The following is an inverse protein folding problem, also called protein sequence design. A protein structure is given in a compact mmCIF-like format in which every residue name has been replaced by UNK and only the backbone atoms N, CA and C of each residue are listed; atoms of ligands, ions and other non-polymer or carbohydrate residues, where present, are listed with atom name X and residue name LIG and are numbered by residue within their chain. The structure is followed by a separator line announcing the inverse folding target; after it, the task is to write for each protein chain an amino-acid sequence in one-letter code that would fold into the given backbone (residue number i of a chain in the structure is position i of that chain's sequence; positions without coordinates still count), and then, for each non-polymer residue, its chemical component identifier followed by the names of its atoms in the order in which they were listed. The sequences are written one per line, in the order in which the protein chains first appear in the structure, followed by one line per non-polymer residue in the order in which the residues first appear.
data_IF_256508938471
#
_entry.id   IF_256508938471
#
_cell.length_a   1.000
_cell.length_b   1.000
_cell.length_c   1.000
_cell.angle_alpha   90.00
_cell.angle_beta   90.00
_cell.angle_gamma   90.00
#
_symmetry.space_group_name_H-M   'P 1'
#
loop_
_entity.id
_entity.type
_entity.pdbx_description
1 polymer ?
#
# COMPACT_ATOMS: atom_id res chain seq x y z
N UNK A 1 0.82 -9.17 -1.32
CA UNK A 1 2.13 -9.19 -2.16
C UNK A 1 3.16 -9.82 -1.94
N UNK A 2 3.69 -10.91 -2.67
CA UNK A 2 4.25 -11.53 -2.40
C UNK A 2 5.72 -11.37 -3.07
N UNK A 3 6.80 -12.64 -2.36
CA UNK A 3 7.98 -12.31 -3.49
C UNK A 3 8.23 -14.30 -3.52
N UNK A 4 8.85 -13.79 -5.03
CA UNK A 4 9.10 -15.56 -4.93
C UNK A 4 10.54 -15.82 -5.59
N UNK A 5 10.87 -16.99 -5.51
CA UNK A 5 12.06 -17.57 -5.47
C UNK A 5 12.25 -18.89 -6.05
N UNK A 6 13.56 -18.93 -6.58
CA UNK A 6 14.41 -20.37 -7.31
C UNK A 6 15.09 -20.64 -6.36
N UNK A 7 15.30 -21.92 -5.55
CA UNK A 7 16.08 -22.35 -4.79
C UNK A 7 17.03 -23.50 -5.10
N UNK A 8 18.10 -23.41 -4.50
CA UNK A 8 18.72 -25.08 -4.79
C UNK A 8 18.90 -25.57 -3.15
N UNK A 9 18.00 -26.79 -3.39
CA UNK A 9 18.55 -27.10 -1.82
C UNK A 9 19.40 -28.55 -2.02
N UNK A 10 20.16 -29.01 -0.65
CA UNK A 10 20.84 -29.98 -1.22
C UNK A 10 20.98 -31.05 0.05
N UNK A 11 20.51 -32.06 -0.06
CA UNK A 11 20.07 -33.01 0.69
C UNK A 11 21.48 -33.79 1.30
N UNK A 12 22.10 -33.93 2.61
CA UNK A 12 23.20 -34.54 2.60
C UNK A 12 23.03 -36.11 2.60
N UNK A 13 24.15 -37.23 2.66
CA UNK A 13 24.04 -38.80 2.64
C UNK A 13 23.12 -38.96 1.33
N UNK A 14 22.56 -38.72 0.66
CA UNK A 14 21.71 -39.08 -0.36
C UNK A 14 21.94 -40.36 -1.26
N UNK A 15 23.46 -39.88 -1.70
CA UNK A 15 24.28 -41.81 -2.30
C UNK A 15 24.33 -42.84 -2.11
N UNK A 16 23.99 -42.95 -0.33
CA UNK A 16 23.37 -44.05 -0.33
C UNK A 16 22.30 -45.31 -0.70
N UNK A 17 20.98 -44.28 -1.34
CA UNK A 17 20.25 -44.37 -2.13
C UNK A 17 20.73 -44.95 -3.53
N UNK A 18 21.22 -46.13 -3.67
CA UNK A 18 20.90 -47.36 -4.94
C UNK A 18 20.12 -47.72 -5.54
N UNK A 19 19.44 -48.15 -4.41
CA UNK A 19 18.08 -48.90 -5.20
C UNK A 19 16.65 -48.18 -5.47
N UNK A 20 16.34 -48.26 -7.19
CA UNK A 20 14.95 -47.52 -7.77
C UNK A 20 14.07 -47.18 -6.80
N UNK A 21 13.78 -48.40 -6.03
CA UNK A 21 12.23 -48.53 -5.83
C UNK A 21 12.49 -47.18 -4.19
N UNK A 22 13.86 -47.10 -3.79
CA UNK A 22 13.97 -46.25 -2.55
C UNK A 22 13.55 -44.90 -2.76
N UNK A 23 14.33 -44.71 -4.36
CA UNK A 23 14.57 -43.57 -5.09
C UNK A 23 12.93 -43.07 -5.49
N UNK A 24 11.55 -43.86 -5.63
CA UNK A 24 10.78 -43.99 -5.97
C UNK A 24 10.19 -43.57 -5.25
N UNK A 25 9.96 -44.25 -3.57
CA UNK A 25 9.74 -43.53 -2.41
C UNK A 25 10.21 -42.39 -1.90
N UNK A 26 11.31 -42.22 -2.28
CA UNK A 26 12.02 -40.69 -1.63
C UNK A 26 11.17 -39.53 -2.78
N UNK A 27 11.38 -39.61 -4.07
CA UNK A 27 10.33 -38.85 -4.51
C UNK A 27 8.57 -38.32 -4.42
N UNK A 28 8.18 -39.83 -4.11
CA UNK A 28 6.33 -39.30 -3.19
C UNK A 28 6.70 -39.07 -2.03
N UNK A 29 7.33 -39.19 -0.78
CA UNK A 29 7.53 -38.57 0.28
C UNK A 29 8.10 -36.97 0.03
N UNK A 30 8.75 -36.29 -1.47
CA UNK A 30 9.23 -35.36 -1.28
C UNK A 30 8.02 -34.18 -2.06
N UNK A 31 7.17 -34.86 -2.68
CA UNK A 31 5.98 -34.00 -3.37
C UNK A 31 5.11 -34.24 -1.92
N UNK A 32 4.61 -35.17 -1.30
CA UNK A 32 4.16 -34.88 -0.32
C UNK A 32 4.67 -33.87 0.99
N UNK A 33 5.87 -34.35 0.93
CA UNK A 33 6.52 -32.78 2.20
C UNK A 33 6.28 -31.56 1.53
N UNK A 34 6.60 -31.00 0.36
CA UNK A 34 6.70 -29.91 -0.43
C UNK A 34 4.80 -29.52 -0.33
N UNK A 35 3.82 -31.01 -0.46
CA UNK A 35 2.71 -30.22 -0.41
C UNK A 35 1.91 -29.81 1.11
N UNK A 36 2.95 -30.59 2.14
CA UNK A 36 2.59 -30.33 3.58
C UNK A 36 2.81 -29.15 3.80
N UNK A 37 3.81 -28.61 3.49
CA UNK A 37 4.40 -26.96 3.52
C UNK A 37 3.75 -25.94 2.89
N UNK A 38 3.13 -25.94 1.81
CA UNK A 38 1.83 -25.35 0.98
C UNK A 38 1.44 -24.28 1.68
N UNK A 39 1.58 -24.22 3.26
CA UNK A 39 0.38 -23.59 4.13
C UNK A 39 1.08 -22.36 4.91
N UNK A 40 0.34 -22.13 5.99
CA UNK A 40 0.97 -21.00 7.09
C UNK A 40 1.70 -22.37 8.21
N UNK A 41 3.11 -21.18 7.91
CA UNK A 41 4.06 -22.41 8.33
C UNK A 41 4.80 -21.38 9.45
N UNK A 42 5.09 -22.15 10.55
CA UNK A 42 5.54 -21.23 11.97
C UNK A 42 7.26 -21.46 11.22
N UNK A 43 7.87 -19.89 11.44
CA UNK A 43 9.37 -19.69 10.98
C UNK A 43 9.86 -19.04 12.00
N UNK A 44 11.03 -19.75 12.89
CA UNK A 44 11.63 -18.87 13.53
C UNK A 44 13.26 -18.04 12.90
N UNK A 45 13.18 -17.16 12.86
CA UNK A 45 14.51 -16.36 12.13
C UNK A 45 15.83 -17.06 11.94
N UNK A 46 16.58 -17.15 11.28
CA UNK A 46 18.31 -18.04 11.21
C UNK A 46 18.96 -16.64 12.41
N UNK A 47 19.78 -17.34 13.11
CA UNK A 47 20.50 -16.73 13.62
C UNK A 47 21.92 -15.91 13.24
N UNK A 48 22.13 -15.98 11.84
CA UNK A 48 23.10 -15.59 11.33
C UNK A 48 22.51 -14.87 9.97
N UNK A 49 22.41 -13.19 9.92
CA UNK A 49 22.31 -11.95 8.67
C UNK A 49 20.56 -11.95 8.75
N UNK A 50 20.20 -12.01 10.09
CA UNK A 50 19.04 -11.20 10.51
C UNK A 50 18.77 -10.34 10.92
N UNK A 51 18.36 -8.73 10.52
CA UNK A 51 18.46 -8.22 10.57
C UNK A 51 17.06 -7.62 12.00
N UNK A 52 16.01 -8.93 11.98
CA UNK A 52 15.11 -8.63 12.90
C UNK A 52 15.05 -9.32 14.16
N UNK A 53 14.64 -9.07 15.28
CA UNK A 53 14.64 -9.87 16.23
C UNK A 53 14.17 -11.40 16.36
N UNK A 54 14.99 -12.53 16.97
CA UNK A 54 14.68 -13.58 16.51
C UNK A 54 13.62 -14.20 17.66
N UNK A 55 12.15 -14.29 16.80
CA UNK A 55 10.52 -14.62 17.44
C UNK A 55 10.29 -15.54 16.65
N UNK A 56 9.15 -16.41 17.11
CA UNK A 56 8.54 -17.49 16.27
C UNK A 56 7.70 -16.29 15.97
N UNK A 57 7.37 -17.08 13.87
CA UNK A 57 6.17 -16.42 13.32
C UNK A 57 5.62 -16.77 12.31
N UNK A 58 4.20 -16.62 11.98
CA UNK A 58 3.72 -17.19 11.29
C UNK A 58 3.87 -16.53 10.34
N UNK A 59 4.48 -17.13 8.62
CA UNK A 59 4.57 -16.72 7.02
C UNK A 59 3.54 -17.81 6.49
N UNK A 60 3.35 -17.33 5.39
CA UNK A 60 2.56 -18.48 4.68
C UNK A 60 3.26 -18.44 2.84
N UNK A 61 2.97 -19.83 3.17
CA UNK A 61 3.81 -19.79 1.42
C UNK A 61 2.42 -20.57 0.30
N UNK A 62 2.65 -19.46 -0.69
CA UNK A 62 1.38 -19.32 -1.17
C UNK A 62 1.49 -21.15 -2.53
N UNK A 63 2.64 -20.80 -2.86
CA UNK A 63 3.06 -22.37 -3.80
C UNK A 63 4.22 -22.52 -3.77
N UNK A 64 4.55 -24.08 -3.88
CA UNK A 64 6.18 -24.69 -3.42
C UNK A 64 5.74 -25.80 -4.79
N UNK A 65 7.13 -25.24 -5.67
CA UNK A 65 6.94 -26.05 -6.72
C UNK A 65 8.46 -26.88 -6.86
N UNK A 66 8.05 -28.23 -7.12
CA UNK A 66 9.56 -28.96 -7.50
C UNK A 66 10.15 -29.02 -9.03
N UNK A 67 10.96 -28.51 -9.78
CA UNK A 67 11.36 -27.90 -10.82
C UNK A 67 12.46 -29.13 -11.14
N UNK A 68 13.22 -29.85 -10.18
CA UNK A 68 13.91 -30.84 -10.61
C UNK A 68 14.82 -31.04 -9.54
N UNK A 69 15.06 -32.63 -9.86
CA UNK A 69 15.70 -33.19 -8.69
C UNK A 69 16.60 -34.45 -9.24
N UNK A 70 18.25 -34.33 -9.15
CA UNK A 70 19.14 -34.66 -9.06
C UNK A 70 19.63 -35.86 -7.92
N UNK A 71 19.61 -37.15 -7.87
CA UNK A 71 19.11 -38.13 -7.10
C UNK A 71 21.21 -38.03 -7.16
N UNK A 72 21.98 -38.17 -8.26
CA UNK A 72 23.56 -38.14 -7.84
C UNK A 72 24.35 -37.28 -7.01
N UNK A 73 23.64 -35.89 -7.24
CA UNK A 73 24.22 -34.63 -6.21
C UNK A 73 23.32 -34.55 -4.90
N UNK A 74 22.16 -34.85 -5.12
CA UNK A 74 21.26 -35.05 -3.69
C UNK A 74 20.67 -33.45 -4.31
N UNK A 75 20.58 -32.63 -5.17
CA UNK A 75 19.74 -31.59 -5.43
C UNK A 75 18.97 -31.51 -5.64
N UNK A 76 17.75 -30.72 -5.14
CA UNK A 76 16.69 -29.94 -5.60
C UNK A 76 16.47 -28.30 -5.98
N UNK A 77 16.17 -28.04 -7.29
CA UNK A 77 15.49 -27.21 -7.47
C UNK A 77 14.09 -26.75 -7.54
N UNK A 78 13.78 -26.08 -6.03
CA UNK A 78 12.19 -25.64 -6.05
C UNK A 78 11.68 -24.11 -6.15
N UNK A 79 11.23 -23.89 -6.86
CA UNK A 79 10.36 -22.69 -7.25
C UNK A 79 9.15 -22.41 -5.91
N UNK A 80 9.47 -21.02 -5.17
CA UNK A 80 8.56 -20.90 -3.78
C UNK A 80 8.03 -19.45 -3.99
N UNK A 81 6.52 -19.36 -3.51
CA UNK A 81 5.77 -17.89 -4.04
C UNK A 81 5.71 -18.00 -2.15
N UNK A 82 5.88 -17.04 -1.99
CA UNK A 82 5.65 -17.01 -0.40
C UNK A 82 5.37 -15.21 -0.01
N UNK A 83 4.83 -15.37 1.48
CA UNK A 83 4.53 -13.70 2.30
C UNK A 83 5.57 -13.33 2.52
N UNK A 84 6.16 -11.53 2.25
CA UNK A 84 6.91 -10.77 2.71
C UNK A 84 7.58 -11.38 4.00
N UNK A 85 8.79 -11.32 4.00
CA UNK A 85 9.96 -11.73 5.70
C UNK A 85 9.68 -13.72 5.57
N UNK A 86 9.28 -14.19 4.45
CA UNK A 86 10.21 -15.72 5.06
C UNK A 86 11.33 -15.91 4.60
N UNK A 87 11.85 -16.92 5.03
CA UNK A 87 13.00 -17.50 5.37
C UNK A 87 13.10 -18.32 4.46
N UNK A 88 13.55 -18.43 3.28
CA UNK A 88 13.85 -20.26 2.85
C UNK A 88 14.77 -20.57 3.30
N UNK A 89 15.95 -20.36 3.79
CA UNK A 89 16.82 -21.03 4.13
C UNK A 89 16.24 -22.41 5.40
N UNK A 90 15.60 -21.20 6.17
CA UNK A 90 14.38 -21.66 7.47
C UNK A 90 14.16 -22.95 6.58
N UNK A 91 13.42 -22.71 5.35
CA UNK A 91 12.35 -23.80 4.76
C UNK A 91 12.72 -25.19 4.37
N UNK A 92 14.42 -24.53 3.73
CA UNK A 92 15.07 -26.07 3.26
C UNK A 92 15.56 -26.57 4.32
N UNK A 93 15.63 -26.19 5.71
CA UNK A 93 15.91 -27.02 6.83
C UNK A 93 14.60 -27.93 7.13
N UNK A 94 13.60 -27.32 7.04
CA UNK A 94 12.26 -27.84 7.34
C UNK A 94 11.91 -28.75 6.58
N UNK A 95 11.78 -28.67 4.87
CA UNK A 95 11.92 -30.09 4.05
C UNK A 95 12.61 -30.74 4.28
N UNK A 96 13.99 -30.92 4.60
CA UNK A 96 15.05 -31.93 5.22
C UNK A 96 14.37 -32.53 6.51
N UNK A 97 13.98 -31.68 7.48
CA UNK A 97 13.47 -32.65 8.52
C UNK A 97 11.88 -33.25 8.26
N UNK A 98 11.45 -33.05 7.60
CA UNK A 98 10.38 -33.88 7.13
C UNK A 98 10.59 -35.39 6.30
N UNK A 99 11.50 -34.68 5.46
CA UNK A 99 12.42 -35.93 4.47
C UNK A 99 12.87 -36.73 5.85
N UNK A 100 13.12 -36.60 6.71
CA UNK A 100 14.09 -37.28 7.80
C UNK A 100 16.20 -37.36 7.05
N UNK A 101 16.24 -36.13 6.52
CA UNK A 101 17.68 -35.94 5.82
C UNK A 101 18.07 -34.31 6.50
N UNK A 102 19.32 -34.47 6.60
CA UNK A 102 19.88 -33.00 7.05
C UNK A 102 19.90 -32.60 5.39
N UNK A 103 19.07 -31.17 5.14
CA UNK A 103 19.26 -30.58 4.30
C UNK A 103 19.70 -29.08 4.69
N UNK A 104 20.07 -28.45 3.67
CA UNK A 104 20.47 -26.35 3.74
C UNK A 104 20.23 -26.66 2.27
N UNK A 105 20.39 -25.09 2.41
CA UNK A 105 20.25 -24.09 1.06
C UNK A 105 21.53 -23.43 0.47
N UNK A 106 21.90 -23.95 -0.49
CA UNK A 106 23.11 -23.93 -1.70
C UNK A 106 22.81 -22.68 -2.27
N UNK A 107 22.30 -22.44 -2.93
CA UNK A 107 21.78 -21.32 -3.80
C UNK A 107 20.33 -20.70 -3.73
N UNK A 108 20.14 -19.38 -3.95
CA UNK A 108 18.95 -18.50 -3.72
C UNK A 108 18.85 -17.84 -5.00
N UNK A 109 18.00 -17.41 -5.53
CA UNK A 109 17.89 -16.27 -6.54
C UNK A 109 16.08 -16.08 -6.68
N UNK A 110 16.35 -14.57 -6.10
CA UNK A 110 15.30 -13.84 -5.94
C UNK A 110 14.40 -13.68 -7.59
N UNK A 111 13.42 -14.07 -8.04
CA UNK A 111 12.62 -14.38 -9.39
C UNK A 111 11.59 -12.78 -9.15
N UNK A 112 11.10 -13.04 -8.40
CA UNK A 112 9.91 -11.80 -7.93
C UNK A 112 9.79 -11.05 -6.84
N UNK A 113 9.91 -9.22 -6.73
CA UNK A 113 9.52 -8.86 -5.91
C UNK A 113 8.09 -7.90 -5.70
N UNK A 114 7.13 -8.34 -5.36
CA UNK A 114 5.74 -7.64 -5.87
C UNK A 114 5.63 -7.43 -7.68
N UNK A 115 5.47 -6.51 -7.80
CA UNK A 115 5.04 -6.45 -8.83
C UNK A 115 6.51 -6.26 -10.67
N UNK A 116 7.60 -6.50 -9.09
CA UNK A 116 9.11 -6.25 -10.11
C UNK A 116 9.69 -8.00 -10.41
N UNK A 117 9.39 -8.54 -11.77
CA UNK A 117 9.69 -9.74 -11.76
C UNK A 117 11.10 -9.68 -12.56
N UNK A 118 12.17 -10.59 -13.15
CA UNK A 118 13.24 -10.77 -14.03
C UNK A 118 12.66 -10.27 -15.01
N UNK A 119 11.94 -10.53 -15.76
CA UNK A 119 11.17 -9.50 -16.85
C UNK A 119 11.15 -8.74 -17.34
N UNK A 120 10.73 -7.65 -15.91
CA UNK A 120 10.37 -6.29 -15.94
C UNK A 120 11.81 -5.28 -15.76
N UNK A 121 12.43 -5.64 -17.17
CA UNK A 121 13.66 -4.64 -17.10
C UNK A 121 14.35 -4.76 -16.29
N UNK A 122 14.90 -6.09 -15.86
CA UNK A 122 16.04 -6.48 -14.73
C UNK A 122 17.08 -5.95 -15.51
N UNK A 123 18.54 -4.51 -14.64
CA UNK A 123 19.35 -4.22 -15.36
C UNK A 123 19.93 -4.73 -14.27
N UNK A 124 21.79 -4.67 -14.39
CA UNK A 124 22.97 -5.34 -13.94
C UNK A 124 23.60 -4.01 -13.21
N UNK A 125 25.00 -4.01 -12.42
CA UNK A 125 25.42 -3.01 -11.79
C UNK A 125 26.49 -2.10 -12.86
N UNK A 126 26.17 -2.80 -13.92
CA UNK A 126 26.94 -2.30 -14.94
C UNK A 126 26.04 -1.64 -15.92
N UNK A 127 24.98 -1.53 -16.37
CA UNK A 127 24.24 -1.01 -16.68
C UNK A 127 24.12 0.20 -16.40
N UNK A 128 24.14 -0.22 -14.87
CA UNK A 128 23.83 1.25 -14.12
C UNK A 128 25.38 2.62 -14.15
N UNK A 129 26.05 1.68 -14.56
CA UNK A 129 27.68 2.76 -14.53
C UNK A 129 27.24 2.97 -15.50
N UNK A 130 27.16 2.54 -17.20
CA UNK A 130 27.25 2.55 -18.13
C UNK A 130 26.28 3.78 -18.91
N UNK A 131 24.97 3.59 -18.14
CA UNK A 131 24.29 4.60 -18.46
C UNK A 131 24.63 5.92 -17.50
N UNK A 132 25.04 6.02 -16.71
CA UNK A 132 25.75 7.46 -15.48
C UNK A 132 26.94 7.57 -16.99
N UNK A 133 27.54 7.10 -16.97
CA UNK A 133 28.74 7.18 -17.75
C UNK A 133 28.44 8.09 -19.16
N UNK A 134 27.17 7.73 -19.90
CA UNK A 134 26.79 8.17 -21.06
C UNK A 134 26.07 9.34 -20.71
N UNK A 135 25.08 9.48 -19.72
CA UNK A 135 24.60 10.94 -19.54
C UNK A 135 25.44 12.18 -19.46
N UNK A 136 26.80 11.44 -18.41
CA UNK A 136 27.37 12.49 -17.99
C UNK A 136 28.85 12.87 -18.87
N UNK A 137 29.00 12.13 -20.51
CA UNK A 137 30.29 12.62 -20.85
C UNK A 137 29.03 13.20 -22.24
N UNK A 138 28.57 12.11 -22.86
CA UNK A 138 27.82 12.60 -24.18
C UNK A 138 26.42 13.34 -24.24
N UNK A 139 26.08 13.59 -22.98
CA UNK A 139 24.28 14.38 -22.21
C UNK A 139 23.35 13.78 -23.18
N UNK A 140 23.53 12.37 -23.20
CA UNK A 140 22.27 11.43 -23.79
C UNK A 140 21.90 10.59 -22.70
N UNK A 141 20.41 11.27 -21.97
CA UNK A 141 19.57 10.35 -21.39
C UNK A 141 19.07 9.10 -21.43
N UNK A 142 19.22 9.04 -23.05
CA UNK A 142 18.02 7.78 -23.21
C UNK A 142 18.48 6.54 -22.52
N UNK A 143 19.37 6.20 -22.03
CA UNK A 143 20.15 4.63 -21.22
C UNK A 143 20.04 5.17 -19.83
N UNK A 144 19.77 6.48 -19.18
CA UNK A 144 19.20 6.09 -18.51
C UNK A 144 17.88 6.08 -17.92
N UNK A 145 17.18 7.05 -18.76
CA UNK A 145 15.84 6.92 -18.66
C UNK A 145 15.31 4.75 -18.80
N UNK A 146 15.87 4.19 -19.25
CA UNK A 146 15.74 3.32 -19.28
C UNK A 146 15.88 2.29 -18.39
N UNK A 147 16.91 2.72 -17.37
CA UNK A 147 17.58 1.95 -16.08
C UNK A 147 16.63 2.20 -15.49
N UNK A 148 16.40 3.60 -15.17
CA UNK A 148 15.20 4.39 -13.89
C UNK A 148 13.88 4.08 -14.46
N UNK A 149 13.17 3.16 -14.17
CA UNK A 149 11.74 2.74 -13.83
C UNK A 149 11.17 3.88 -13.22
N UNK A 150 9.74 4.82 -13.33
CA UNK A 150 8.99 5.15 -12.44
C UNK A 150 7.93 4.35 -11.56
N UNK A 151 8.18 5.32 -10.68
CA UNK A 151 7.59 4.11 -9.07
C UNK A 151 5.71 4.32 -9.40
N UNK A 152 5.73 4.46 -10.25
CA UNK A 152 3.81 3.72 -10.67
C UNK A 152 4.02 2.65 -10.93
N UNK A 153 5.25 1.83 -11.60
CA UNK A 153 5.38 0.33 -11.83
C UNK A 153 5.02 -0.21 -10.03
N UNK A 154 5.16 0.57 -9.69
CA UNK A 154 5.32 -0.51 -7.82
C UNK A 154 3.60 -0.41 -7.68
N UNK A 155 2.97 0.42 -7.89
CA UNK A 155 1.53 0.85 -7.89
C UNK A 155 0.83 -0.08 -8.70
N UNK A 156 0.71 -0.46 -9.71
CA UNK A 156 -0.38 -1.46 -10.53
C UNK A 156 -1.21 -2.33 -10.11
N UNK A 157 -0.65 -2.90 -9.20
CA UNK A 157 -1.35 -3.55 -8.36
C UNK A 157 -2.34 -3.28 -7.64
N UNK A 158 -2.41 -2.34 -7.46
CA UNK A 158 -3.32 -1.00 -6.17
C UNK A 158 -4.81 -0.19 -6.93
N UNK A 159 -5.89 -0.71 -6.22
CA UNK A 159 -6.84 -0.03 -6.75
C UNK A 159 -6.71 1.61 -6.89
N UNK A 160 -7.08 1.85 -7.85
CA UNK A 160 -6.74 3.47 -8.23
C UNK A 160 -8.10 4.40 -8.54
N UNK A 161 -8.00 5.60 -7.67
CA UNK A 161 -8.63 6.72 -7.49
C UNK A 161 -8.20 7.92 -8.41
N UNK A 162 -8.94 7.98 -9.70
CA UNK A 162 -8.58 9.57 -10.27
C UNK A 162 -8.77 10.61 -9.98
N UNK A 163 -7.98 11.58 -9.30
CA UNK A 163 -8.77 12.84 -8.85
C UNK A 163 -8.29 14.15 -9.54
N UNK A 164 -9.50 14.96 -9.26
CA UNK A 164 -9.33 16.18 -9.93
C UNK A 164 -7.65 16.94 -9.55
N UNK A 165 -7.41 17.30 -10.74
CA UNK A 165 -5.90 18.20 -11.05
C UNK A 165 -6.64 19.56 -9.54
N UNK A 166 -7.17 20.25 -9.15
CA UNK A 166 -7.40 21.63 -8.37
C UNK A 166 -7.72 20.41 -6.98
N UNK A 167 -7.33 18.98 -6.71
CA UNK A 167 -7.84 18.72 -5.78
C UNK A 167 -6.18 17.74 -4.83
N UNK A 168 -4.79 18.24 -6.29
CA UNK A 168 -4.22 17.20 -5.87
C UNK A 168 -3.05 17.80 -5.10
N UNK A 169 -2.80 19.21 -4.90
CA UNK A 169 -2.44 20.23 -4.08
C UNK A 169 -2.52 19.84 -2.85
N UNK A 170 -3.71 19.74 -2.06
CA UNK A 170 -4.27 19.52 -1.06
C UNK A 170 -3.97 17.85 -0.53
N UNK A 171 -3.78 17.16 -1.34
CA UNK A 171 -3.84 15.31 -0.89
C UNK A 171 -2.38 15.72 -0.69
N UNK A 172 -1.09 16.38 -1.51
CA UNK A 172 0.40 16.35 -1.02
C UNK A 172 0.12 17.20 0.48
N UNK A 173 -0.36 17.96 1.03
CA UNK A 173 -0.62 18.50 2.06
C UNK A 173 -0.94 17.26 3.41
N UNK A 174 -1.94 16.23 2.88
CA UNK A 174 -1.90 15.23 4.22
C UNK A 174 -4.02 15.65 3.92
N UNK A 175 -4.41 16.04 2.86
CA UNK A 175 -5.69 16.32 3.48
C UNK A 175 -6.08 15.24 2.96
N UNK A 176 -7.16 14.82 3.34
CA UNK A 176 -8.58 13.94 3.03
C UNK A 176 -8.94 13.94 1.59
N UNK A 177 -9.14 12.26 0.72
CA UNK A 177 -10.16 12.82 -0.26
C UNK A 177 -11.62 13.35 -0.47
N UNK A 178 -12.02 13.87 -0.53
CA UNK A 178 -13.70 13.83 -0.94
C UNK A 178 -14.00 13.79 -1.67
N UNK A 179 -15.18 13.15 -2.18
CA UNK A 179 -16.10 12.95 -3.20
C UNK A 179 -15.80 14.05 -4.44
N UNK A 180 -16.15 15.34 -4.20
CA UNK A 180 -16.04 16.12 -5.30
C UNK A 180 -14.83 16.34 -6.01
N UNK A 181 -13.41 16.10 -5.30
CA UNK A 181 -12.33 15.81 -5.96
C UNK A 181 -12.09 14.47 -6.65
N UNK A 182 -13.23 13.62 -6.82
CA UNK A 182 -12.76 11.96 -7.67
C UNK A 182 -13.40 12.05 -8.96
N UNK A 183 -12.65 12.21 -9.64
CA UNK A 183 -12.98 12.17 -11.00
C UNK A 183 -13.13 10.47 -12.17
N UNK A 184 -12.32 9.38 -11.50
CA UNK A 184 -13.02 8.46 -11.88
C UNK A 184 -12.54 7.64 -10.42
N UNK A 185 -12.67 6.23 -10.60
CA UNK A 185 -12.37 5.10 -9.52
C UNK A 185 -12.63 3.56 -10.23
N UNK A 186 -11.76 2.70 -9.38
CA UNK A 186 -11.82 1.27 -9.85
C UNK A 186 -13.23 0.90 -9.04
N UNK A 187 -14.34 0.01 -9.91
CA UNK A 187 -15.61 -0.14 -9.13
C UNK A 187 -15.27 -1.81 -8.48
N UNK A 188 -14.10 -1.95 -7.98
CA UNK A 188 -13.64 -3.30 -7.26
C UNK A 188 -13.37 -2.64 -5.99
N UNK A 189 -13.72 -1.34 -5.52
CA UNK A 189 -13.03 -0.68 -4.56
C UNK A 189 -14.17 -1.15 -3.31
N UNK A 190 -13.47 -1.55 -2.11
CA UNK A 190 -14.43 -1.55 -1.01
C UNK A 190 -14.08 -1.03 0.22
N UNK A 191 -14.49 -1.00 1.17
CA UNK A 191 -14.36 -0.10 2.58
C UNK A 191 -13.08 -0.66 3.04
N UNK A 192 -11.67 0.30 3.38
CA UNK A 192 -10.75 -0.69 4.14
C UNK A 192 -9.81 -1.17 3.35
N UNK A 193 -9.99 -0.85 2.20
CA UNK A 193 -8.70 -1.16 0.96
C UNK A 193 -7.85 -0.01 0.65
N UNK A 194 -6.85 -0.62 0.85
CA UNK A 194 -5.38 0.37 0.55
C UNK A 194 -5.48 0.64 -1.51
N UNK A 195 -5.84 1.91 -1.51
CA UNK A 195 -6.03 2.37 -2.64
C UNK A 195 -4.95 3.61 -3.21
N UNK A 196 -4.46 3.57 -4.42
CA UNK A 196 -3.84 5.00 -5.21
C UNK A 196 -4.74 5.87 -5.28
N UNK A 197 -4.18 7.16 -5.08
CA UNK A 197 -4.57 8.22 -5.51
C UNK A 197 -3.63 8.82 -6.97
N UNK A 198 -4.30 8.94 -7.98
CA UNK A 198 -3.92 9.50 -9.60
C UNK A 198 -4.37 10.41 -9.62
N UNK A 199 -3.36 11.51 -10.24
CA UNK A 199 -3.63 12.68 -11.30
C UNK A 199 -4.25 12.07 -12.81
N UNK A 200 -4.83 12.85 -13.29
CA UNK A 200 -5.13 13.02 -14.79
C UNK A 200 -4.40 12.16 -15.56
N UNK A 201 -3.18 12.60 -15.61
CA UNK A 201 -2.01 12.16 -16.02
C UNK A 201 -1.41 10.47 -15.71
N UNK A 202 -1.70 10.16 -14.75
CA UNK A 202 -1.49 8.58 -14.34
C UNK A 202 -0.34 8.65 -13.25
N UNK A 203 0.17 10.18 -13.04
CA UNK A 203 1.42 9.95 -11.46
C UNK A 203 0.96 9.68 -10.32
N UNK A 204 1.36 9.32 -9.59
CA UNK A 204 0.89 8.58 -7.84
C UNK A 204 1.06 9.91 -7.19
N UNK A 205 -0.06 10.18 -6.73
CA UNK A 205 -0.09 11.06 -5.74
C UNK A 205 0.03 10.43 -3.76
N UNK A 206 -0.66 9.84 -3.75
CA UNK A 206 -0.72 9.24 -2.36
C UNK A 206 -1.27 7.92 -2.44
N UNK A 207 -0.84 7.24 -1.64
CA UNK A 207 -1.61 6.41 -1.01
C UNK A 207 -2.79 5.99 0.22
N UNK A 208 -3.85 5.76 -0.04
CA UNK A 208 -5.05 5.84 0.85
C UNK A 208 -5.79 4.77 1.15
N UNK A 209 -6.12 4.83 2.42
CA UNK A 209 -7.57 3.91 2.75
C UNK A 209 -8.74 4.06 2.81
N UNK A 210 -9.67 3.53 1.68
CA UNK A 210 -10.36 3.66 1.01
C UNK A 210 -11.56 3.55 2.43
N UNK A 211 -12.42 4.88 2.42
CA UNK A 211 -13.72 5.08 3.61
C UNK A 211 -14.72 4.15 3.34
N UNK A 212 -15.23 4.72 2.12
CA UNK A 212 -16.54 4.40 1.04
C UNK A 212 -16.08 3.18 -0.28
N UNK A 213 -17.30 2.38 -0.14
CA UNK A 213 -16.99 1.17 -1.48
C UNK A 213 -17.44 2.13 -2.69
N UNK A 214 -17.16 1.14 -3.51
CA UNK A 214 -17.59 1.91 -5.15
C UNK A 214 -19.01 2.38 -5.32
N UNK A 215 -20.17 1.68 -4.61
CA UNK A 215 -21.37 1.97 -5.02
C UNK A 215 -21.40 3.07 -3.82
N UNK A 216 -20.95 3.54 -3.09
CA UNK A 216 -21.53 4.70 -2.45
C UNK A 216 -20.32 5.73 -2.63
N UNK A 217 -19.87 5.78 -3.35
CA UNK A 217 -18.64 7.35 -4.24
C UNK A 217 -20.02 7.05 -5.20
N UNK A 218 -20.72 6.32 -5.81
CA UNK A 218 -22.00 6.32 -6.58
C UNK A 218 -22.90 7.37 -6.77
N UNK A 219 -23.12 6.75 -5.02
CA UNK A 219 -24.52 7.08 -4.78
C UNK A 219 -24.28 8.94 -3.75
N UNK A 220 -23.36 9.41 -3.44
CA UNK A 220 -23.07 10.08 -2.37
C UNK A 220 -22.34 11.51 -3.26
N UNK A 221 -23.48 12.61 -2.72
CA UNK A 221 -22.86 13.73 -2.88
C UNK A 221 -22.20 14.98 -2.24
N UNK A 222 -21.47 13.85 -1.00
CA UNK A 222 -20.75 14.84 0.35
C UNK A 222 -19.72 13.82 0.86
N UNK A 223 -19.12 13.25 1.21
CA UNK A 223 -18.13 12.59 1.99
C UNK A 223 -16.43 12.74 1.74
N UNK A 224 -16.01 11.86 2.39
CA UNK A 224 -14.89 11.47 2.53
C UNK A 224 -14.62 10.07 1.50
N UNK A 225 -14.04 10.12 0.93
CA UNK A 225 -13.63 8.88 0.02
C UNK A 225 -12.50 7.72 0.41
N UNK A 226 -11.43 8.62 0.54
CA UNK A 226 -10.01 8.14 1.59
C UNK A 226 -9.39 8.88 2.17
N UNK A 227 -8.56 8.29 3.10
CA UNK A 227 -7.77 8.81 4.09
C UNK A 227 -6.45 8.94 3.39
N UNK A 228 -5.73 9.97 3.23
CA UNK A 228 -4.62 9.67 2.83
C UNK A 228 -3.70 8.35 4.15
N UNK A 229 -2.62 8.03 3.91
CA UNK A 229 -2.17 7.07 4.28
C UNK A 229 -0.27 7.60 4.20
N UNK A 230 0.06 7.57 2.73
CA UNK A 230 1.34 8.06 2.52
C UNK A 230 1.20 8.93 1.51
N UNK A 231 1.52 10.09 1.33
CA UNK A 231 1.59 11.15 -0.04
C UNK A 231 2.85 10.62 -0.50
N UNK A 232 3.07 10.50 -1.73
CA UNK A 232 4.35 10.27 -2.49
C UNK A 232 4.59 11.15 -3.18
N UNK A 233 3.71 12.22 -4.18
CA UNK A 233 3.96 13.06 -4.42
C UNK A 233 4.77 14.73 -3.69
N UNK A 234 5.59 15.57 -4.64
CA UNK A 234 6.32 16.65 -4.10
C UNK A 234 5.11 17.68 -3.97
N UNK A 235 4.90 18.62 -2.94
CA UNK A 235 4.34 19.38 -2.72
C UNK A 235 4.45 20.63 -3.41
N UNK A 236 3.84 21.28 -4.07
CA UNK A 236 3.40 22.50 -5.14
C UNK A 236 3.71 22.34 -6.13
N UNK A 237 3.66 20.99 -6.43
CA UNK A 237 4.12 20.52 -8.11
C UNK A 237 2.94 21.10 -9.02
N UNK A 238 1.55 21.06 -8.39
CA UNK A 238 -0.20 21.39 -8.80
C UNK A 238 -0.25 22.66 -7.73
N UNK A 239 -0.62 23.80 -8.36
CA UNK A 239 -1.33 24.97 -8.13
C UNK A 239 -2.04 25.07 -7.31
N UNK A 240 -2.22 25.38 -5.74
CA UNK A 240 -3.18 25.55 -4.68
C UNK A 240 -4.43 26.50 -5.32
N UNK A 241 -5.50 25.18 -5.29
CA UNK A 241 -6.62 25.92 -5.83
C UNK A 241 -7.87 25.57 -4.91
N UNK A 242 -7.22 25.55 -3.29
CA UNK A 242 -8.34 25.94 -2.11
C UNK A 242 -8.77 26.82 -2.06
N UNK A 243 -9.95 27.57 -1.98
CA UNK A 243 -10.17 28.96 -1.35
C UNK A 243 -10.32 29.47 -2.50
N UNK A 244 -10.28 29.23 -4.14
CA UNK A 244 -10.53 30.10 -5.73
C UNK A 244 -11.91 29.39 -5.92
N UNK A 245 -12.12 28.72 -5.40
CA UNK A 245 -13.83 28.24 -5.69
C UNK A 245 -14.64 29.94 -6.38
N UNK A 246 -15.79 29.73 -7.19
CA UNK A 246 -16.78 30.51 -7.18
C UNK A 246 -17.42 31.32 -6.30
N UNK A 247 -18.06 30.31 -5.13
CA UNK A 247 -18.79 30.89 -3.46
C UNK A 247 -17.25 31.01 -2.64
N UNK A 248 -16.29 30.88 -2.46
CA UNK A 248 -15.10 31.07 -1.90
C UNK A 248 -14.87 32.30 -2.63
N UNK A 249 -14.66 32.96 -3.33
CA UNK A 249 -14.38 34.21 -4.37
C UNK A 249 -15.52 35.67 -3.76
N UNK A 250 -16.64 35.06 -3.76
CA UNK A 250 -17.59 35.58 -3.66
C UNK A 250 -17.67 36.14 -1.93
N UNK A 251 -17.57 34.84 -1.11
CA UNK A 251 -17.59 34.94 0.44
C UNK A 251 -16.87 35.86 0.80
N UNK A 252 -15.74 35.34 0.04
CA UNK A 252 -14.04 36.79 0.27
C UNK A 252 -14.33 38.39 0.01
N UNK A 253 -15.33 38.54 -1.10
CA UNK A 253 -15.91 39.30 -1.67
C UNK A 253 -16.51 40.17 -0.57
N UNK A 254 -18.16 39.21 -0.71
CA UNK A 254 -18.84 39.82 0.51
C UNK A 254 -18.42 40.23 2.03
N UNK A 255 -17.21 39.56 2.89
CA UNK A 255 -16.46 39.75 3.50
C UNK A 255 -15.85 41.21 3.71
N UNK A 256 -15.12 41.92 2.75
CA UNK A 256 -14.46 42.79 2.20
C UNK A 256 -15.62 44.28 2.29
N UNK A 257 -16.50 43.98 1.47
CA UNK A 257 -17.67 44.99 1.24
C UNK A 257 -18.01 44.98 3.15
N UNK A 258 -17.78 44.21 4.12
CA UNK A 258 -18.51 44.44 5.50
C UNK A 258 -20.14 43.49 5.42
N UNK A 259 -20.54 42.90 4.04
CA UNK A 259 -22.08 42.48 4.28
C UNK A 259 -21.90 40.70 4.71
N UNK A 260 -20.62 40.79 5.54
CA UNK A 260 -20.04 39.56 6.35
C UNK A 260 -19.15 39.51 7.66
N UNK A 261 -19.14 38.64 8.38
CA UNK A 261 -18.35 39.07 9.34
C UNK A 261 -16.87 38.54 9.28
N UNK A 262 -15.97 38.82 9.75
CA UNK A 262 -14.75 38.36 9.80
C UNK A 262 -14.30 37.47 9.41
N UNK A 263 -15.16 36.74 10.53
CA UNK A 263 -15.37 34.83 10.29
C UNK A 263 -16.30 34.53 9.27
N UNK A 264 -16.79 35.25 8.15
CA UNK A 264 -17.69 34.79 7.58
C UNK A 264 -19.10 34.80 7.76
N UNK A 265 -19.42 35.18 8.75
CA UNK A 265 -21.02 34.60 9.89
C UNK A 265 -21.92 35.44 9.10
N UNK A 266 -23.24 35.58 9.21
CA UNK A 266 -24.52 36.18 8.64
C UNK A 266 -24.08 37.44 9.48
N UNK A 267 -24.54 38.42 8.67
CA UNK A 267 -25.10 39.69 9.47
C UNK A 267 -26.22 40.69 8.66
N UNK A 268 -26.61 41.57 9.26
CA UNK A 268 -27.82 42.57 9.05
C UNK A 268 -27.96 42.38 7.42
N UNK A 269 -26.58 43.02 6.98
CA UNK A 269 -26.56 43.46 5.28
C UNK A 269 -25.83 42.73 4.34
N UNK A 270 -26.48 41.23 4.76
CA UNK A 270 -26.00 39.87 4.17
C UNK A 270 -26.86 39.89 2.94
N UNK A 271 -27.12 39.72 1.82
CA UNK A 271 -27.74 39.43 0.87
C UNK A 271 -28.45 38.28 0.78
N UNK A 272 -29.97 38.61 0.80
CA UNK A 272 -30.70 37.28 0.59
C UNK A 272 -30.50 36.00 -0.21
N UNK A 273 -30.00 36.05 -1.29
CA UNK A 273 -29.78 34.94 -2.27
C UNK A 273 -28.73 34.28 -1.54
N UNK A 274 -27.54 34.88 -0.76
CA UNK A 274 -26.78 34.09 0.26
C UNK A 274 -27.01 33.52 1.03
N UNK A 275 -27.92 34.20 1.82
CA UNK A 275 -28.64 33.71 3.01
C UNK A 275 -29.28 32.31 2.19
N UNK A 276 -30.46 32.32 1.68
CA UNK A 276 -30.91 31.20 0.51
C UNK A 276 -30.70 30.48 0.54
N UNK A 277 -28.85 30.50 -0.17
CA UNK A 277 -28.29 29.45 -0.40
C UNK A 277 -27.47 28.43 0.24
N UNK A 278 -27.18 29.32 1.65
CA UNK A 278 -26.62 28.34 2.62
C UNK A 278 -27.57 27.90 4.38
N UNK A 279 -28.41 28.99 4.09
CA UNK A 279 -29.14 28.30 5.61
C UNK A 279 -30.03 27.08 5.44
N UNK A 280 -30.24 26.25 4.35
CA UNK A 280 -30.20 24.99 4.02
C UNK A 280 -29.29 24.19 4.07
N UNK A 281 -27.95 24.76 4.24
CA UNK A 281 -26.70 23.43 4.48
C UNK A 281 -26.64 23.75 6.12
N UNK A 282 -26.73 24.83 7.03
CA UNK A 282 -26.32 25.48 8.03
C UNK A 282 -27.53 24.15 9.30
N UNK A 283 -28.87 23.85 8.30
CA UNK A 283 -30.15 23.30 8.76
C UNK A 283 -29.91 22.11 8.27
N UNK A 284 -29.00 21.75 7.13
CA UNK A 284 -28.57 19.92 7.56
C UNK A 284 -27.21 19.69 7.86
N UNK A 285 -26.64 20.61 8.05
CA UNK A 285 -25.38 20.12 9.02
C UNK A 285 -25.24 20.12 10.24
N UNK A 286 -26.43 20.85 11.15
CA UNK A 286 -27.26 20.81 12.13
C UNK A 286 -27.86 18.86 11.82
N UNK A 287 -28.85 18.67 11.13
CA UNK A 287 -29.73 17.62 11.14
C UNK A 287 -28.36 16.15 10.77
N UNK A 288 -27.42 16.62 9.77
CA UNK A 288 -26.79 15.45 9.77
C UNK A 288 -25.51 15.27 10.93
N UNK A 289 -25.51 16.08 12.12
CA UNK A 289 -24.77 15.62 12.85
C UNK A 289 -25.32 14.67 13.74
N UNK A 290 -25.92 13.81 13.68
CA UNK A 290 -26.46 12.57 14.28
C UNK A 290 -26.77 11.29 13.46
N UNK A 291 -25.83 11.19 12.65
CA UNK A 291 -26.05 10.06 11.45
C UNK A 291 -24.64 8.80 12.16
N UNK A 292 -23.80 9.06 12.57
CA UNK A 292 -22.96 8.32 13.00
C UNK A 292 -22.61 8.55 14.99
N UNK A 293 -23.02 7.44 15.24
CA UNK A 293 -23.38 7.07 16.46
C UNK A 293 -22.65 7.41 17.73
N UNK A 294 -23.09 8.35 18.59
CA UNK A 294 -23.00 8.75 19.85
C UNK A 294 -23.90 9.14 20.79
N UNK A 295 -25.14 8.04 21.45
CA UNK A 295 -25.88 8.20 21.87
C UNK A 295 -25.28 8.89 23.11
N UNK A 296 -24.98 10.13 23.98
CA UNK A 296 -25.47 10.54 25.07
C UNK A 296 -26.39 11.54 25.68
N UNK A 297 -27.12 11.16 26.26
CA UNK A 297 -28.79 11.53 26.51
C UNK A 297 -28.53 12.96 27.91
N UNK A 298 -29.27 13.99 27.25
CA UNK A 298 -29.51 14.82 28.60
C UNK A 298 -28.00 15.46 29.48
N UNK A 299 -27.25 16.46 29.53
CA UNK A 299 -27.08 16.98 30.48
C UNK A 299 -27.46 18.78 30.74
N UNK A 300 -27.80 19.68 31.19
CA UNK A 300 -28.23 20.70 31.41
C UNK A 300 -27.12 21.73 31.60
N UNK A 301 -27.49 22.62 30.74
CA UNK A 301 -26.39 23.65 30.52
C UNK A 301 -26.30 24.47 32.19
N UNK A 302 -25.44 24.23 33.32
CA UNK A 302 -26.04 25.20 34.57
C UNK A 302 -24.06 25.59 35.00
N UNK A 303 -24.00 24.12 35.31
CA UNK A 303 -22.71 24.07 36.66
C UNK A 303 -21.00 24.11 36.02
N UNK A 304 -20.89 24.81 34.68
CA UNK A 304 -19.96 24.98 33.75
C UNK A 304 -18.85 26.04 34.34
N UNK A 305 -19.23 26.81 35.30
CA UNK A 305 -18.38 28.00 36.04
C UNK A 305 -17.67 27.93 37.51
N UNK A 306 -17.62 26.48 37.83
CA UNK A 306 -16.78 26.60 38.88
C UNK A 306 -15.66 25.51 39.15
N UNK A 307 -15.36 24.90 38.03
CA UNK A 307 -14.36 24.15 38.23
C UNK A 307 -12.75 24.62 37.36
N UNK A 308 -13.08 25.94 37.58
CA UNK A 308 -11.20 26.44 37.18
C UNK A 308 -10.94 26.67 38.68
N UNK A 309 -10.39 26.27 39.84
CA UNK A 309 -9.29 26.43 40.53
C UNK A 309 -8.96 25.17 40.99
N UNK A 310 -7.48 25.24 41.26
CA UNK A 310 -6.87 24.24 41.55
C UNK A 310 -5.94 23.01 40.80
N UNK A 311 -5.02 23.34 40.40
CA UNK A 311 -3.75 22.43 40.42
C UNK A 311 -2.17 22.72 40.12
N UNK A 312 -1.81 23.96 41.18
CA UNK A 312 -0.20 24.12 40.97
C UNK A 312 0.00 23.51 42.26
N UNK A 313 0.46 22.67 42.11
CA UNK A 313 1.71 21.46 42.79
C UNK A 313 2.23 20.56 42.64
#
# INVERSE_FOLDING_TARGET
MGKEYVCVLQFKDLAALKDEDARKAFSARLQQALATLRCAQLQLPPKEGCAVKRQLRVREIYTLDLLEFNFKTGQAILRASCQAGTYMRTLCVHIGLLMGYEAYMLELRRVRSGELTEKTNLVTLHDVLDSFWCWKNLGDESYLRKVVMPLEYLLKSYKRIFVKDSSINALTYGAPLHIQGVLRYDPRISIGDTVVLVSTKGEAVALGTATMGAQDIMGVSRGIVSKVKRVIMDRDLYDRQWGLGPTALLKKQLIKNGQLDKYGGINKDTPKEWVERFHSTEEFLKTAGNTCGNSTEGANTEDAHERQRGLKK
#
